data_IF_590466385717
#
_entry.id   IF_590466385717
#
_cell.length_a   1.000
_cell.length_b   1.000
_cell.length_c   1.000
_cell.angle_alpha   90.00
_cell.angle_beta   90.00
_cell.angle_gamma   90.00
#
_symmetry.space_group_name_H-M   'P 1'
#
loop_
_entity.id
_entity.type
_entity.pdbx_description
1 polymer ?
#
# COMPACT_ATOMS: atom_id res chain seq x y z
N UNK A 1 -46.33 34.23 -3.32
CA UNK A 1 -45.16 34.11 -2.63
C UNK A 1 -45.49 32.19 -2.61
N UNK A 2 -44.83 31.84 -3.64
CA UNK A 2 -43.17 31.08 -2.79
C UNK A 2 -43.44 29.72 -2.33
N UNK A 3 -43.21 28.41 -2.73
CA UNK A 3 -42.18 28.50 -3.59
C UNK A 3 -42.39 26.34 -3.69
N UNK A 4 -42.30 26.36 -4.93
CA UNK A 4 -42.18 24.60 -5.58
C UNK A 4 -40.47 24.85 -5.73
N UNK A 5 -40.31 24.06 -4.53
CA UNK A 5 -38.81 23.23 -4.58
C UNK A 5 -38.25 22.21 -5.63
N UNK A 6 -37.61 22.73 -6.66
CA UNK A 6 -37.03 22.33 -7.73
C UNK A 6 -35.91 21.10 -7.23
N UNK A 7 -35.79 20.27 -7.46
CA UNK A 7 -34.14 19.57 -7.05
C UNK A 7 -33.21 20.21 -7.77
N UNK A 8 -32.04 20.71 -6.71
CA UNK A 8 -31.39 21.51 -7.35
C UNK A 8 -29.99 20.46 -7.31
N UNK A 9 -29.65 20.71 -8.87
CA UNK A 9 -28.60 19.95 -9.48
C UNK A 9 -27.58 19.80 -8.29
N UNK A 10 -26.89 18.79 -8.07
CA UNK A 10 -25.63 18.30 -7.50
C UNK A 10 -24.89 18.10 -8.31
N UNK A 11 -23.57 19.31 -8.85
CA UNK A 11 -22.69 18.60 -9.44
C UNK A 11 -22.04 17.69 -9.01
N UNK A 12 -21.20 17.12 -10.10
CA UNK A 12 -20.23 16.40 -9.98
C UNK A 12 -20.44 14.46 -9.36
N UNK A 13 -21.28 14.07 -10.83
CA UNK A 13 -20.88 12.53 -11.17
C UNK A 13 -19.53 12.14 -10.96
N UNK A 14 -19.56 11.32 -9.97
CA UNK A 14 -18.38 10.25 -9.95
C UNK A 14 -17.64 9.93 -11.22
N UNK A 15 -16.64 10.31 -11.95
CA UNK A 15 -16.37 9.86 -13.42
C UNK A 15 -16.34 8.74 -13.57
N UNK A 16 -16.88 7.91 -14.11
CA UNK A 16 -17.05 6.40 -14.72
C UNK A 16 -15.58 5.93 -15.26
N UNK A 17 -14.51 6.52 -14.91
CA UNK A 17 -13.09 6.33 -15.59
C UNK A 17 -13.16 4.63 -15.08
N UNK A 18 -12.53 4.17 -16.76
CA UNK A 18 -12.48 2.47 -16.76
C UNK A 18 -11.14 2.01 -15.62
N UNK A 19 -11.67 0.72 -15.08
CA UNK A 19 -10.63 0.61 -14.27
C UNK A 19 -8.90 0.05 -15.45
N UNK A 20 -8.00 0.73 -15.22
CA UNK A 20 -7.01 0.05 -15.87
C UNK A 20 -6.13 -1.65 -15.94
N UNK A 21 -6.90 -2.31 -16.47
CA UNK A 21 -6.14 -3.39 -16.68
C UNK A 21 -5.05 -4.25 -16.07
N UNK A 22 -3.47 -3.39 -16.39
CA UNK A 22 -2.59 -3.44 -16.01
C UNK A 22 -1.89 -1.95 -15.68
N UNK A 23 -2.28 -1.63 -14.57
CA UNK A 23 -2.07 -0.58 -13.86
C UNK A 23 -0.07 -0.36 -14.00
N UNK A 24 0.38 0.47 -13.93
CA UNK A 24 1.49 1.43 -13.03
C UNK A 24 1.23 1.35 -11.96
N UNK A 25 2.43 0.66 -11.18
CA UNK A 25 2.65 0.89 -9.25
C UNK A 25 3.79 1.52 -9.30
N UNK A 26 3.42 2.80 -7.89
CA UNK A 26 4.83 3.21 -7.39
C UNK A 26 4.38 2.38 -6.11
N UNK A 27 5.44 2.54 -5.38
CA UNK A 27 5.70 2.29 -3.98
C UNK A 27 6.54 3.18 -3.58
N UNK A 28 5.59 3.93 -2.55
CA UNK A 28 6.73 5.31 -1.81
C UNK A 28 6.81 4.45 -0.14
N UNK A 29 8.25 4.50 -0.18
CA UNK A 29 8.98 3.73 1.10
C UNK A 29 9.80 2.74 0.34
N UNK A 30 10.77 2.87 0.68
CA UNK A 30 11.62 0.96 -0.05
C UNK A 30 12.62 0.64 1.47
N UNK A 31 11.98 0.92 2.48
CA UNK A 31 12.12 0.19 3.31
C UNK A 31 11.84 -1.63 3.22
N UNK A 32 11.77 -2.29 4.60
CA UNK A 32 11.72 -4.17 3.77
C UNK A 32 10.67 -4.01 3.30
N UNK A 33 9.18 -3.79 3.88
CA UNK A 33 7.94 -3.72 3.38
C UNK A 33 8.10 -3.52 1.78
N UNK A 34 8.59 -2.12 1.74
CA UNK A 34 8.40 -1.06 0.19
C UNK A 34 9.54 -1.72 -0.65
N UNK A 35 10.33 -2.20 -0.26
CA UNK A 35 11.74 -2.17 -1.87
C UNK A 35 11.04 -4.05 -1.95
N UNK A 36 10.96 -4.83 -0.74
CA UNK A 36 10.40 -6.54 -1.11
C UNK A 36 9.38 -6.19 -2.13
N UNK A 37 7.62 -5.17 -2.16
CA UNK A 37 7.09 -5.08 -2.62
C UNK A 37 7.11 -4.86 -3.91
N UNK A 38 7.84 -3.82 -4.31
CA UNK A 38 8.57 -3.16 -5.41
C UNK A 38 8.91 -4.41 -6.43
N UNK A 39 10.25 -4.82 -5.89
CA UNK A 39 10.67 -5.96 -6.57
C UNK A 39 9.22 -7.41 -7.12
N UNK A 40 8.94 -7.81 -5.81
CA UNK A 40 8.06 -8.40 -6.42
C UNK A 40 6.87 -8.35 -7.43
N UNK A 41 6.49 -6.90 -7.68
CA UNK A 41 5.05 -6.30 -8.00
C UNK A 41 6.01 -6.11 -9.89
N UNK A 42 7.00 -6.31 -9.73
CA UNK A 42 7.90 -6.04 -10.99
C UNK A 42 8.32 -7.50 -11.67
N UNK A 43 8.83 -8.35 -10.74
CA UNK A 43 9.20 -9.45 -11.14
C UNK A 43 7.56 -10.19 -11.87
N UNK A 44 6.25 -10.01 -11.47
CA UNK A 44 5.07 -10.70 -11.88
C UNK A 44 4.87 -9.45 -13.18
N UNK A 45 5.60 -8.78 -13.43
CA UNK A 45 5.03 -8.04 -14.71
C UNK A 45 4.50 -6.57 -14.90
N UNK A 46 4.44 -6.07 -13.62
CA UNK A 46 3.82 -4.76 -13.35
C UNK A 46 5.64 -3.98 -13.73
N UNK A 47 4.84 -2.72 -14.55
CA UNK A 47 5.82 -1.40 -14.48
C UNK A 47 6.30 -0.72 -13.30
N UNK A 48 6.80 -0.63 -12.43
CA UNK A 48 6.93 -0.17 -11.05
C UNK A 48 8.47 0.83 -10.85
N UNK A 49 7.51 1.53 -9.99
CA UNK A 49 8.47 2.72 -9.54
C UNK A 49 8.50 2.91 -8.20
N UNK A 50 9.62 2.90 -7.52
CA UNK A 50 10.15 2.60 -6.24
C UNK A 50 10.70 3.92 -5.64
N UNK A 51 9.72 4.79 -4.84
CA UNK A 51 10.42 6.19 -3.95
C UNK A 51 10.63 5.86 -2.54
N UNK A 52 11.66 7.07 -2.49
CA UNK A 52 11.82 7.17 -0.98
C UNK A 52 12.53 8.51 -1.06
N UNK A 53 12.64 9.41 0.27
CA UNK A 53 13.17 10.38 0.76
C UNK A 53 14.62 10.65 0.90
N UNK A 54 15.34 9.16 0.79
CA UNK A 54 16.59 9.17 1.07
C UNK A 54 17.28 8.44 0.03
N UNK A 55 18.67 9.37 -0.46
CA UNK A 55 19.04 9.38 -1.77
C UNK A 55 19.68 8.08 -2.04
N UNK A 56 20.49 7.80 -0.49
CA UNK A 56 21.14 6.26 -0.13
C UNK A 56 20.57 5.05 -0.17
N UNK A 57 20.18 5.06 0.24
CA UNK A 57 18.65 3.77 -0.54
C UNK A 57 18.44 3.48 -1.83
N UNK A 58 17.99 4.90 -2.14
CA UNK A 58 17.59 4.89 -3.93
C UNK A 58 18.82 4.41 -4.64
N UNK A 59 19.94 5.47 -4.20
CA UNK A 59 21.28 4.82 -5.31
C UNK A 59 21.57 3.23 -5.04
N UNK A 60 21.32 2.49 -3.84
CA UNK A 60 22.13 1.33 -3.59
C UNK A 60 20.79 0.55 -4.02
N UNK A 61 19.33 0.71 -3.89
CA UNK A 61 18.47 0.26 -4.57
C UNK A 61 18.99 0.00 -6.30
N UNK A 62 19.10 1.30 -6.75
CA UNK A 62 19.33 1.43 -8.65
C UNK A 62 20.19 0.65 -9.17
N UNK A 63 21.47 0.53 -7.50
CA UNK A 63 22.68 -0.24 -8.03
C UNK A 63 22.45 -1.81 -8.00
N UNK A 64 21.56 -2.28 -7.46
CA UNK A 64 21.01 -3.51 -7.29
C UNK A 64 21.57 -4.20 -5.99
N UNK A 65 21.97 -3.55 -5.09
CA UNK A 65 22.07 -3.77 -3.77
C UNK A 65 20.72 -3.38 -2.87
N UNK A 66 20.56 -4.88 -2.41
CA UNK A 66 19.34 -4.54 -0.81
C UNK A 66 19.93 -4.33 0.32
N UNK A 67 19.91 -3.12 0.89
CA UNK A 67 19.68 -2.55 2.58
C UNK A 67 19.63 -3.76 3.24
N UNK A 68 19.06 -4.75 3.23
CA UNK A 68 18.82 -5.70 4.42
C UNK A 68 18.79 -7.21 3.88
N UNK A 69 18.85 -7.99 4.68
CA UNK A 69 18.74 -9.19 4.21
C UNK A 69 17.67 -9.69 4.53
N UNK A 70 17.11 -10.42 3.03
CA UNK A 70 15.88 -11.13 2.68
C UNK A 70 16.51 -12.40 1.14
N UNK A 71 16.29 -13.52 1.92
CA UNK A 71 16.30 -14.42 0.86
C UNK A 71 15.91 -14.22 -0.65
N UNK A 72 16.68 -14.40 -1.51
CA UNK A 72 16.61 -14.04 -3.17
C UNK A 72 15.86 -12.84 -3.64
N UNK A 73 15.51 -11.63 -2.55
CA UNK A 73 16.05 -10.21 -3.43
C UNK A 73 16.45 -10.12 -3.88
N UNK A 74 17.82 -10.01 -3.80
CA UNK A 74 19.07 -9.29 -4.45
C UNK A 74 19.52 -9.66 -5.61
N UNK A 75 19.15 -11.45 -5.76
CA UNK A 75 18.85 -11.44 -7.43
C UNK A 75 17.98 -11.41 -8.06
N UNK A 76 16.26 -11.09 -7.50
CA UNK A 76 15.21 -10.84 -8.05
C UNK A 76 15.17 -9.26 -8.30
N UNK A 77 16.29 -8.72 -7.47
CA UNK A 77 16.14 -6.90 -8.08
C UNK A 77 17.03 -6.74 -8.97
N UNK A 78 17.93 -7.26 -9.06
CA UNK A 78 19.12 -7.68 -10.18
C UNK A 78 18.60 -7.70 -11.73
N UNK A 79 17.59 -8.77 -11.64
CA UNK A 79 16.84 -9.43 -12.73
C UNK A 79 15.62 -8.21 -12.87
N UNK A 80 14.84 -7.86 -12.28
CA UNK A 80 13.86 -6.82 -12.51
C UNK A 80 14.11 -5.55 -12.77
N UNK A 81 15.38 -5.44 -12.34
CA UNK A 81 16.37 -3.73 -13.26
C UNK A 81 16.90 -4.24 -14.33
N UNK A 82 17.36 -5.35 -15.01
CA UNK A 82 17.99 -5.50 -16.02
C UNK A 82 16.51 -5.58 -16.82
N UNK A 83 15.44 -5.59 -16.41
CA UNK A 83 14.41 -5.85 -17.49
C UNK A 83 13.53 -4.49 -17.92
N UNK A 84 14.26 -3.47 -17.12
CA UNK A 84 13.51 -1.91 -17.14
C UNK A 84 12.20 -1.89 -16.53
N UNK A 85 11.55 -3.02 -16.10
CA UNK A 85 10.53 -2.77 -15.65
C UNK A 85 10.10 -2.05 -14.07
N UNK A 86 11.65 -2.52 -13.60
CA UNK A 86 11.49 -1.47 -12.46
C UNK A 86 12.80 -0.23 -12.10
N UNK A 87 12.64 0.38 -11.53
CA UNK A 87 13.33 2.00 -11.18
C UNK A 87 12.59 2.17 -9.87
N UNK A 88 13.45 3.80 -9.69
CA UNK A 88 13.87 4.23 -8.35
C UNK A 88 13.97 5.47 -8.81
N UNK A 89 13.25 6.69 -7.90
CA UNK A 89 13.44 7.63 -7.74
C UNK A 89 13.57 8.57 -6.11
N UNK A 90 13.62 9.58 -6.36
CA UNK A 90 13.18 11.27 -5.13
C UNK A 90 11.59 11.46 -5.86
N UNK A 91 11.20 11.59 -6.42
CA UNK A 91 10.79 12.50 -7.03
C UNK A 91 9.37 11.97 -6.94
N UNK A 92 8.60 12.74 -6.47
CA UNK A 92 7.10 12.32 -6.03
C UNK A 92 5.95 12.95 -7.34
N UNK A 93 6.57 14.15 -7.76
CA UNK A 93 5.61 14.34 -8.95
C UNK A 93 6.11 13.56 -9.72
N UNK A 94 6.98 13.16 -10.52
CA UNK A 94 7.37 11.86 -11.38
C UNK A 94 6.20 10.56 -11.38
N UNK A 95 6.28 10.01 -9.47
CA UNK A 95 5.51 9.29 -9.01
C UNK A 95 4.13 9.30 -9.32
N UNK A 96 3.48 10.42 -9.25
CA UNK A 96 2.15 10.94 -9.23
C UNK A 96 1.93 11.36 -10.76
N UNK A 97 2.90 11.52 -11.77
CA UNK A 97 2.29 11.07 -13.20
C UNK A 97 2.28 9.81 -13.72
N UNK A 98 3.25 8.54 -12.81
CA UNK A 98 3.59 7.83 -13.53
C UNK A 98 2.49 6.76 -13.00
N UNK A 99 2.23 6.46 -11.70
CA UNK A 99 2.17 5.64 -11.06
C UNK A 99 0.19 5.87 -11.42
N UNK A 100 -0.54 4.84 -11.63
CA UNK A 100 -2.50 4.14 -11.82
C UNK A 100 -2.74 3.92 -10.26
N UNK A 101 -1.71 2.79 -9.80
CA UNK A 101 -1.55 2.69 -7.80
C UNK A 101 -0.65 2.97 -7.42
N UNK A 102 -0.74 3.42 -6.41
CA UNK A 102 0.40 4.06 -5.30
C UNK A 102 -0.01 3.47 -4.07
N UNK A 103 0.81 2.22 -3.78
CA UNK A 103 1.40 2.06 -2.57
C UNK A 103 1.82 2.37 -1.37
N UNK A 104 1.51 2.86 -0.32
CA UNK A 104 2.45 3.78 0.85
C UNK A 104 2.84 2.27 1.75
N UNK A 105 4.35 2.47 1.99
CA UNK A 105 4.68 1.18 2.56
C UNK A 105 5.92 1.84 3.73
N UNK A 106 5.91 3.13 4.46
CA UNK A 106 6.91 3.45 5.40
C UNK A 106 6.66 2.90 6.57
N UNK A 107 7.71 3.20 6.89
CA UNK A 107 7.37 2.49 8.69
C UNK A 107 6.22 3.58 9.35
N UNK A 108 5.93 2.54 10.56
CA UNK A 108 5.48 3.13 11.49
C UNK A 108 5.67 2.51 12.93
N UNK A 109 7.14 3.07 12.97
CA UNK A 109 7.40 2.76 14.62
C UNK A 109 6.79 3.38 15.66
N UNK A 110 7.00 2.71 16.88
CA UNK A 110 6.67 3.07 18.36
C UNK A 110 6.78 4.65 18.71
N UNK A 111 5.99 5.37 18.58
CA UNK A 111 6.13 6.74 19.68
C UNK A 111 7.00 6.47 20.60
N UNK A 112 8.54 7.37 21.06
CA UNK A 112 9.20 7.59 21.94
C UNK A 112 8.09 7.65 23.29
N UNK A 113 8.36 6.77 24.30
CA UNK A 113 7.71 7.09 25.36
C UNK A 113 6.19 6.75 25.62
N UNK A 114 5.64 6.17 24.53
CA UNK A 114 4.23 5.47 24.49
C UNK A 114 3.95 4.40 23.61
N UNK A 115 2.91 4.02 23.70
CA UNK A 115 2.14 2.66 23.76
C UNK A 115 1.80 2.73 22.21
N UNK A 116 2.01 4.16 21.67
CA UNK A 116 1.16 4.06 20.31
C UNK A 116 2.32 4.51 18.80
N UNK A 117 1.16 4.39 18.14
CA UNK A 117 1.77 4.28 16.39
C UNK A 117 2.58 5.49 16.09
N UNK A 118 3.73 5.45 15.71
CA UNK A 118 3.94 6.71 15.44
C UNK A 118 3.50 6.54 13.69
N UNK A 119 2.20 7.28 13.07
CA UNK A 119 1.81 7.37 11.57
C UNK A 119 2.63 8.89 11.17
N UNK A 120 3.11 9.41 11.46
CA UNK A 120 3.54 10.54 11.22
C UNK A 120 4.85 10.83 9.40
N UNK A 121 5.07 9.51 9.26
CA UNK A 121 5.60 8.78 7.90
C UNK A 121 4.60 8.87 7.03
N UNK A 122 3.89 8.13 7.72
CA UNK A 122 2.28 8.15 6.25
C UNK A 122 1.89 9.18 6.44
N UNK A 123 1.29 9.96 7.59
CA UNK A 123 0.88 11.44 6.72
C UNK A 123 1.60 12.05 5.83
N UNK A 124 3.07 12.27 6.15
CA UNK A 124 4.17 12.76 4.79
C UNK A 124 4.43 12.26 4.15
N UNK A 125 3.81 11.00 3.53
CA UNK A 125 4.21 9.80 2.36
C UNK A 125 2.98 10.44 1.65
N UNK A 126 1.53 10.60 2.08
CA UNK A 126 0.55 10.79 1.81
C UNK A 126 0.46 12.03 1.27
N UNK A 127 0.67 13.06 1.91
CA UNK A 127 1.16 14.30 1.66
C UNK A 127 1.99 14.92 0.40
N UNK A 128 3.27 14.45 0.62
CA UNK A 128 3.88 14.28 -0.81
C UNK A 128 3.83 13.87 -1.99
N UNK A 129 2.88 12.82 -1.63
CA UNK A 129 2.24 12.32 -3.24
C UNK A 129 1.16 12.99 -3.53
N UNK A 130 0.25 13.11 -2.52
CA UNK A 130 -1.41 13.94 -2.99
C UNK A 130 -1.20 15.22 -3.70
N UNK A 131 -0.58 16.17 -3.31
CA UNK A 131 -0.44 17.10 -3.84
C UNK A 131 0.15 17.68 -5.61
N UNK A 132 0.32 16.25 -6.16
CA UNK A 132 0.65 15.81 -7.25
C UNK A 132 -0.21 15.18 -8.16
N UNK A 133 -1.38 14.68 -7.06
CA UNK A 133 -2.41 14.06 -8.03
C UNK A 133 -3.37 14.60 -8.65
N UNK A 134 -3.39 14.94 -9.89
CA UNK A 134 -4.35 15.51 -10.90
C UNK A 134 -5.39 14.51 -11.75
N UNK A 135 -5.81 13.10 -11.53
CA UNK A 135 -6.48 12.54 -12.11
C UNK A 135 -6.71 11.39 -11.32
N UNK A 136 -7.63 10.76 -11.34
CA UNK A 136 -8.24 9.23 -11.32
C UNK A 136 -7.35 8.66 -10.44
N UNK A 137 -6.64 8.15 -9.84
CA UNK A 137 -5.91 6.92 -9.23
C UNK A 137 -6.37 6.83 -8.04
N UNK A 138 -5.47 5.29 -7.76
CA UNK A 138 -5.62 4.61 -6.52
C UNK A 138 -4.88 4.50 -5.48
N UNK A 139 -5.06 4.88 -4.40
CA UNK A 139 -3.34 5.22 -2.95
C UNK A 139 -4.03 4.23 -2.09
N UNK A 140 -2.87 3.20 -2.17
CA UNK A 140 -3.12 2.00 -0.98
C UNK A 140 -2.23 1.93 0.02
N UNK A 141 -3.04 2.13 1.13
CA UNK A 141 -1.85 1.58 2.56
C UNK A 141 -1.86 0.49 2.54
N UNK A 142 -0.46 0.09 2.87
CA UNK A 142 0.20 -1.37 3.62
C UNK A 142 0.87 -1.02 4.67
N UNK A 143 1.28 0.02 5.32
CA UNK A 143 1.62 0.43 6.52
C UNK A 143 0.92 -0.35 7.46
N UNK A 144 1.48 -0.78 8.85
CA UNK A 144 0.36 -1.08 9.71
C UNK A 144 0.39 0.26 10.51
N UNK A 145 -0.96 0.61 10.52
CA UNK A 145 -1.73 1.37 11.14
C UNK A 145 -2.43 1.38 12.11
N UNK A 146 -2.82 2.13 13.31
CA UNK A 146 -4.62 2.11 14.22
C UNK A 146 -5.26 2.20 13.37
N UNK A 147 -6.70 2.10 13.84
CA UNK A 147 -8.19 1.44 13.46
C UNK A 147 -8.46 3.45 12.81
N UNK A 148 -9.14 3.70 12.00
CA UNK A 148 -9.57 5.26 11.52
C UNK A 148 -8.04 5.92 10.91
N UNK A 149 -7.25 5.20 10.44
CA UNK A 149 -6.37 6.33 9.67
C UNK A 149 -6.17 6.54 8.95
N UNK A 150 -6.84 5.17 7.98
CA UNK A 150 -7.28 5.30 6.55
C UNK A 150 -8.39 6.30 6.56
N UNK A 151 -9.41 6.33 6.73
CA UNK A 151 -10.74 7.24 6.66
C UNK A 151 -9.87 8.79 7.10
N UNK A 152 -9.21 8.93 8.04
CA UNK A 152 -8.63 10.41 8.04
C UNK A 152 -7.29 10.60 6.63
N UNK A 153 -6.59 9.79 6.40
CA UNK A 153 -5.88 10.09 5.21
C UNK A 153 -6.37 9.84 3.82
N UNK A 154 -7.77 9.35 3.48
CA UNK A 154 -9.03 9.52 2.52
C UNK A 154 -9.47 11.26 2.27
N UNK A 155 -9.84 11.66 3.88
CA UNK A 155 -10.50 13.10 3.77
C UNK A 155 -9.38 14.13 3.57
N UNK A 156 -7.98 13.96 4.08
CA UNK A 156 -6.85 14.55 3.61
C UNK A 156 -6.58 14.54 2.03
N UNK A 157 -6.47 13.63 1.62
CA UNK A 157 -6.10 13.37 0.02
C UNK A 157 -7.70 13.89 -0.64
N UNK A 158 -8.47 14.40 -0.44
CA UNK A 158 -9.43 14.77 -1.03
C UNK A 158 -9.44 16.31 -0.92
N UNK A 159 -8.96 16.43 0.07
CA UNK A 159 -8.67 18.17 0.30
C UNK A 159 -7.43 18.45 0.09
N UNK A 160 -6.02 17.75 -0.03
CA UNK A 160 -4.71 18.40 -0.73
C UNK A 160 -4.75 17.97 -2.17
N UNK A 161 -4.96 17.16 -2.54
CA UNK A 161 -5.02 16.41 -4.14
C UNK A 161 -5.85 17.54 -5.30
N UNK A 162 -5.20 17.64 -6.28
CA UNK A 162 -5.84 18.65 -7.35
C UNK A 162 -7.26 17.86 -7.81
N UNK A 163 -6.44 16.78 -8.12
CA UNK A 163 -8.09 16.05 -8.25
C UNK A 163 -9.16 15.64 -7.52
N UNK A 164 -9.16 15.96 -6.26
CA UNK A 164 -10.19 15.79 -5.06
C UNK A 164 -10.50 14.20 -5.00
N UNK A 165 -11.79 14.69 -4.99
CA UNK A 165 -12.38 13.11 -4.78
C UNK A 165 -12.24 11.42 -5.96
N UNK A 166 -11.93 12.15 -6.86
CA UNK A 166 -11.04 11.16 -7.82
C UNK A 166 -10.13 10.59 -7.31
N UNK A 167 -9.30 10.80 -6.44
CA UNK A 167 -8.34 9.97 -5.46
C UNK A 167 -8.70 9.49 -4.48
N UNK A 168 -9.22 7.98 -5.00
CA UNK A 168 -9.43 6.80 -4.25
C UNK A 168 -8.65 6.15 -3.16
N UNK A 169 -8.88 5.96 -1.74
CA UNK A 169 -7.89 5.19 -0.95
C UNK A 169 -8.32 3.91 -0.96
N UNK A 170 -7.63 2.78 -0.99
CA UNK A 170 -7.72 1.70 -0.13
C UNK A 170 -7.02 1.14 0.88
N UNK A 171 -7.26 0.21 1.90
CA UNK A 171 -6.10 -0.10 2.70
C UNK A 171 -5.97 -1.90 2.54
N UNK A 172 -4.17 -1.99 2.28
CA UNK A 172 -4.27 -3.85 1.69
C UNK A 172 -3.00 -4.07 2.86
N UNK A 173 -3.42 -4.34 3.95
CA UNK A 173 -2.16 -4.59 5.02
C UNK A 173 -1.42 -5.74 4.68
N UNK A 174 -0.56 -6.11 4.48
CA UNK A 174 0.84 -6.86 4.71
C UNK A 174 1.01 -8.18 5.79
N UNK A 175 1.13 -9.27 5.66
CA UNK A 175 1.53 -10.32 6.77
C UNK A 175 2.92 -10.92 6.19
N UNK A 176 3.87 -10.32 6.01
CA UNK A 176 5.15 -11.21 5.55
C UNK A 176 6.01 -11.53 6.81
N UNK A 177 6.25 -12.23 6.89
CA UNK A 177 7.41 -12.99 7.80
C UNK A 177 8.83 -12.53 7.57
N UNK A 178 9.97 -12.24 8.63
CA UNK A 178 11.47 -11.95 8.06
C UNK A 178 11.79 -13.13 7.52
N UNK A 179 12.29 -12.99 6.38
CA UNK A 179 13.01 -13.96 5.47
C UNK A 179 12.06 -14.99 4.91
N UNK A 180 10.87 -14.19 4.36
CA UNK A 180 10.16 -14.91 3.78
C UNK A 180 9.26 -13.57 2.98
N UNK A 181 9.74 -12.57 3.50
CA UNK A 181 8.85 -11.61 2.62
C UNK A 181 8.42 -11.34 1.22
N UNK A 182 9.82 -12.12 0.04
CA UNK A 182 9.60 -12.50 -1.15
C UNK A 182 8.56 -13.17 -1.54
N UNK A 183 8.33 -14.71 -0.78
CA UNK A 183 7.47 -15.86 -1.07
C UNK A 183 5.54 -15.37 -0.89
N UNK A 184 5.98 -14.79 0.63
CA UNK A 184 4.56 -14.12 1.09
C UNK A 184 4.16 -13.41 0.28
N UNK A 185 4.49 -12.23 -0.57
CA UNK A 185 4.22 -11.08 -1.86
C UNK A 185 3.69 -11.99 -2.82
N UNK A 186 4.49 -12.90 -3.13
CA UNK A 186 4.31 -13.73 -4.49
C UNK A 186 2.94 -14.70 -4.68
N UNK A 187 3.17 -15.51 -3.03
CA UNK A 187 2.30 -16.68 -2.50
C UNK A 187 1.67 -16.43 -1.43
N UNK A 188 0.61 -15.27 -1.63
CA UNK A 188 0.00 -15.04 0.11
C UNK A 188 -0.62 -15.99 0.48
N UNK A 189 -0.87 -16.30 1.64
CA UNK A 189 -2.19 -17.07 2.60
C UNK A 189 -3.56 -16.73 1.70
N UNK A 190 -3.42 -15.17 1.78
CA UNK A 190 -4.97 -14.44 1.45
C UNK A 190 -4.46 -13.02 1.16
N UNK A 191 -5.61 -12.35 0.22
CA UNK A 191 -5.39 -10.90 0.39
C UNK A 191 -6.26 -10.64 1.41
N UNK A 192 -6.15 -9.23 1.62
CA UNK A 192 -7.03 -8.53 2.37
C UNK A 192 -7.44 -7.15 2.10
N UNK A 193 -8.60 -6.42 1.09
CA UNK A 193 -8.76 -5.62 0.50
C UNK A 193 -9.82 -4.53 1.42
N UNK A 194 -9.44 -3.40 1.74
CA UNK A 194 -10.17 -2.68 2.52
C UNK A 194 -10.66 -1.33 1.34
N UNK A 195 -12.25 -1.44 1.36
CA UNK A 195 -12.44 -0.31 -0.02
C UNK A 195 -13.73 0.39 0.34
N UNK A 196 -14.09 1.19 -0.07
CA UNK A 196 -15.26 2.01 -0.10
C UNK A 196 -16.05 2.33 -1.31
N UNK A 197 -15.33 1.42 -2.38
CA UNK A 197 -16.13 1.80 -3.83
C UNK A 197 -15.54 0.32 -4.97
N UNK A 198 -16.16 -0.34 -5.84
CA UNK A 198 -16.48 -1.18 -6.68
C UNK A 198 -15.02 -0.74 -7.62
N UNK A 199 -14.69 0.60 -7.63
CA UNK A 199 -13.72 0.88 -8.83
C UNK A 199 -12.58 0.60 -8.05
N UNK A 200 -12.44 0.77 -7.04
CA UNK A 200 -11.03 0.53 -6.08
C UNK A 200 -10.96 -0.76 -5.65
N UNK A 201 -12.10 -1.87 -5.49
CA UNK A 201 -11.74 -3.22 -5.28
C UNK A 201 -11.19 -3.80 -6.49
N UNK A 202 -11.75 -2.97 -7.53
CA UNK A 202 -11.69 -4.11 -9.01
C UNK A 202 -10.25 -3.01 -9.45
N UNK A 203 -9.66 -2.11 -9.38
CA UNK A 203 -8.48 -1.75 -9.64
C UNK A 203 -7.03 -2.40 -8.65
N UNK A 204 -7.49 -2.70 -6.97
CA UNK A 204 -6.90 -3.55 -6.47
C UNK A 204 -6.93 -5.23 -6.98
N UNK A 205 -7.70 -5.36 -7.72
CA UNK A 205 -7.82 -6.44 -8.37
C UNK A 205 -6.66 -6.78 -9.50
N UNK A 206 -6.88 -5.75 -10.47
CA UNK A 206 -5.90 -5.68 -11.39
C UNK A 206 -4.34 -5.32 -11.28
N UNK A 207 -4.30 -4.59 -9.67
CA UNK A 207 -3.10 -4.85 -9.40
C UNK A 207 -2.62 -5.75 -8.72
N UNK A 208 -3.09 -6.75 -8.35
CA UNK A 208 -3.04 -8.39 -7.85
C UNK A 208 -3.52 -9.17 -9.07
N UNK A 209 -3.76 -9.51 -9.88
CA UNK A 209 -4.37 -10.02 -10.72
C UNK A 209 -3.47 -11.46 -11.20
N UNK A 210 -2.19 -11.01 -11.13
CA UNK A 210 -1.07 -12.45 -11.17
C UNK A 210 -1.51 -13.35 -10.08
N UNK A 211 -1.74 -12.52 -8.58
CA UNK A 211 -1.42 -13.31 -7.22
C UNK A 211 -3.22 -13.97 -7.44
N UNK A 212 -3.69 -13.37 -7.79
CA UNK A 212 -5.56 -13.28 -7.59
C UNK A 212 -5.13 -15.10 -8.56
N UNK A 213 -5.23 -14.91 -9.79
CA UNK A 213 -5.28 -16.16 -10.93
C UNK A 213 -4.47 -17.34 -10.44
N UNK A 214 -3.57 -17.52 -9.49
CA UNK A 214 -3.12 -18.32 -8.77
C UNK A 214 -3.83 -18.93 -8.02
N UNK A 215 -5.01 -18.43 -7.54
CA UNK A 215 -6.09 -18.69 -6.27
C UNK A 215 -5.90 -18.67 -5.35
N UNK A 216 -4.95 -17.56 -4.94
CA UNK A 216 -4.70 -16.65 -3.76
C UNK A 216 -6.58 -16.34 -3.13
N UNK A 217 -6.98 -16.44 -1.69
CA UNK A 217 -7.94 -16.20 -1.53
C UNK A 217 -7.89 -15.32 -1.27
N UNK A 218 -9.16 -14.04 -1.61
CA UNK A 218 -9.39 -12.84 -1.66
C UNK A 218 -10.76 -12.40 -0.49
N UNK A 219 -10.12 -11.39 0.72
CA UNK A 219 -10.94 -11.21 1.70
C UNK A 219 -11.30 -9.69 1.56
N UNK A 220 -12.35 -9.18 1.17
CA UNK A 220 -13.12 -7.90 0.84
C UNK A 220 -14.45 -7.24 1.99
N UNK A 221 -13.65 -5.82 2.78
CA UNK A 221 -14.02 -5.59 3.92
C UNK A 221 -13.89 -4.08 3.50
N UNK A 222 -14.98 -3.60 5.06
CA UNK A 222 -13.89 -1.76 4.87
C UNK A 222 -12.64 -1.57 5.37
N UNK A 223 -12.47 -0.60 4.92
CA UNK A 223 -10.97 0.20 5.81
C UNK A 223 -10.59 -0.13 7.14
N UNK A 224 -11.82 0.26 8.09
CA UNK A 224 -11.58 -0.02 9.18
C UNK A 224 -11.50 -0.75 9.87
N UNK A 225 -12.22 -2.67 9.19
CA UNK A 225 -11.96 -3.58 9.16
C UNK A 225 -10.80 -4.49 8.52
N UNK A 226 -10.14 -3.92 7.51
CA UNK A 226 -8.73 -3.66 6.88
C UNK A 226 -8.02 -3.56 7.58
N UNK A 227 -7.42 -2.36 8.58
CA UNK A 227 -6.52 -2.10 9.66
C UNK A 227 -7.10 -2.93 10.47
N UNK A 228 -7.72 -3.29 11.08
CA UNK A 228 -8.10 -4.33 12.21
C UNK A 228 -7.49 -5.27 12.30
N UNK A 229 -7.40 -6.30 11.12
CA UNK A 229 -7.38 -7.71 10.58
C UNK A 229 -5.97 -7.93 10.94
N UNK A 230 -5.27 -6.44 10.48
CA UNK A 230 -3.36 -6.63 10.89
C UNK A 230 -2.98 -6.88 12.07
N UNK A 231 -3.80 -5.97 13.05
CA UNK A 231 -3.57 -6.15 14.24
C UNK A 231 -4.13 -7.73 14.94
N UNK A 232 -5.49 -7.50 14.96
CA UNK A 232 -5.74 -8.83 15.53
C UNK A 232 -4.78 -9.90 15.09
N UNK A 233 -4.55 -9.96 13.85
CA UNK A 233 -3.74 -11.46 13.50
C UNK A 233 -1.91 -11.31 14.57
N UNK A 234 -1.48 -10.51 14.22
CA UNK A 234 -0.49 -10.08 14.87
C UNK A 234 -0.37 -10.20 16.49
N UNK A 235 -1.73 -9.79 16.98
CA UNK A 235 -2.11 -10.12 18.83
C UNK A 235 -2.29 -11.49 18.80
N UNK A 236 -3.08 -12.07 18.06
CA UNK A 236 -3.33 -13.67 18.36
C UNK A 236 -1.90 -14.36 18.24
N UNK A 237 -1.14 -13.87 16.88
CA UNK A 237 0.26 -14.86 17.28
C UNK A 237 1.23 -14.83 18.87
N UNK A 238 0.74 -13.63 18.62
CA UNK A 238 1.96 -12.98 20.61
C UNK A 238 0.56 -14.35 21.40
N UNK A 239 -0.64 -13.97 21.54
CA UNK A 239 -1.13 -14.82 22.57
C UNK A 239 -0.73 -16.20 22.17
N UNK A 240 -0.56 -17.36 21.22
CA UNK A 240 -0.09 -18.32 21.58
C UNK A 240 1.00 -18.49 22.47
N UNK A 241 1.89 -17.55 21.76
CA UNK A 241 3.56 -17.89 22.11
C UNK A 241 3.44 -17.66 23.81
N UNK A 242 3.05 -15.96 24.10
CA UNK A 242 2.43 -15.93 25.34
C UNK A 242 2.04 -17.37 26.17
N UNK A 243 0.84 -17.89 25.88
CA UNK A 243 0.40 -19.17 26.58
C UNK A 243 1.31 -20.14 26.49
N UNK A 244 2.11 -20.40 25.45
CA UNK A 244 2.83 -21.84 25.38
C UNK A 244 4.07 -21.58 26.49
N UNK A 245 4.53 -19.99 26.73
CA UNK A 245 5.55 -20.15 27.37
C UNK A 245 5.17 -20.28 29.02
N UNK A 246 3.69 -20.28 29.44
CA UNK A 246 2.97 -19.95 30.73
C UNK A 246 2.84 -21.20 31.28
N UNK A 247 2.78 -22.00 30.06
CA UNK A 247 2.65 -23.25 30.19
C UNK A 247 3.99 -23.79 30.49
N UNK A 248 4.91 -23.96 29.70
CA UNK A 248 6.37 -24.23 30.01
C UNK A 248 6.80 -24.11 31.50
N UNK A 249 6.19 -23.10 31.90
CA UNK A 249 7.55 -22.22 33.55
C UNK A 249 5.92 -23.15 34.62
N UNK A 250 4.85 -24.31 34.09
CA UNK A 250 4.01 -24.83 35.10
C UNK A 250 4.88 -25.85 34.91
N UNK A 251 5.50 -26.60 33.57
CA UNK A 251 5.39 -27.68 33.42
C UNK A 251 6.90 -28.22 33.94
#
# INVERSE_FOLDING_TARGET
>A
MSSTISPQHLPGRATDEPVVARPRITVIGTGYLGATHAVCMAAIGFEVLGVDVDPVKIAKLAAGEVPFFEPGLPELLRDTLATGRLRFTEDFAEAAEFGDVHFICVGTPQKKGSHSADVSYVHAAVEALGKNLRRKVLVVGKSTVPIGTAANLRDLLHTIAPAGAAVELAWNPEFLREGYAVADTLQPDRLVFGTESSWATEQLKAAFAPVLDRGTPLVECDLATAELVKVAANSFLATKISYINAMAEVC
#
